data_IF_928147074912
#
_entry.id   IF_928147074912
#
_cell.length_a   1.000
_cell.length_b   1.000
_cell.length_c   1.000
_cell.angle_alpha   90.00
_cell.angle_beta   90.00
_cell.angle_gamma   90.00
#
_symmetry.space_group_name_H-M   'P 1'
#
loop_
_entity.id
_entity.type
_entity.pdbx_description
1 polymer ?
#
# COMPACT_ATOMS: atom_id res chain seq x y z
N UNK A 1 -63.27 -23.69 9.80
CA UNK A 1 -62.50 -22.28 10.56
C UNK A 1 -60.88 -22.37 10.80
N UNK A 2 -61.19 -22.95 11.71
CA UNK A 2 -59.56 -23.24 12.97
C UNK A 2 -58.32 -24.13 11.71
N UNK A 3 -58.74 -24.88 11.06
CA UNK A 3 -58.09 -25.12 10.46
C UNK A 3 -57.93 -24.16 8.56
N UNK A 4 -57.97 -23.57 8.62
CA UNK A 4 -58.17 -22.39 7.28
C UNK A 4 -56.82 -21.69 7.88
N UNK A 5 -57.01 -21.11 9.08
CA UNK A 5 -56.49 -20.01 10.04
C UNK A 5 -54.96 -21.03 10.57
N UNK A 6 -55.13 -22.22 10.35
CA UNK A 6 -53.44 -22.46 10.64
C UNK A 6 -52.99 -23.06 9.68
N UNK A 7 -53.65 -22.98 8.45
CA UNK A 7 -52.70 -23.08 7.25
C UNK A 7 -52.31 -21.94 6.33
N UNK A 8 -52.69 -20.94 7.43
CA UNK A 8 -52.43 -19.52 6.43
C UNK A 8 -51.51 -18.97 7.53
N UNK A 9 -51.46 -19.41 8.52
CA UNK A 9 -50.14 -19.16 9.48
C UNK A 9 -49.21 -20.15 9.23
N UNK A 10 -49.14 -21.14 8.38
CA UNK A 10 -47.75 -21.62 8.52
C UNK A 10 -47.19 -21.04 6.90
N UNK A 11 -48.73 -21.30 6.03
CA UNK A 11 -48.46 -20.16 4.58
C UNK A 11 -47.69 -18.99 4.85
N UNK A 12 -47.47 -18.32 5.89
CA UNK A 12 -46.75 -17.04 6.21
C UNK A 12 -45.74 -17.34 6.66
N UNK A 13 -45.78 -18.24 7.20
CA UNK A 13 -44.21 -18.51 8.27
C UNK A 13 -43.20 -19.34 6.87
N UNK A 14 -43.49 -19.78 5.63
CA UNK A 14 -43.04 -20.27 4.39
C UNK A 14 -42.42 -18.79 3.69
N UNK A 15 -42.67 -17.71 4.43
CA UNK A 15 -42.86 -16.58 2.97
C UNK A 15 -41.64 -15.48 3.66
N UNK A 16 -40.88 -15.79 5.14
CA UNK A 16 -40.15 -15.27 5.50
C UNK A 16 -39.21 -15.37 4.90
N UNK A 17 -38.28 -14.41 4.28
CA UNK A 17 -37.27 -14.68 3.98
C UNK A 17 -36.03 -14.67 4.84
N UNK A 18 -35.61 -16.07 4.78
CA UNK A 18 -34.87 -16.47 5.21
C UNK A 18 -33.00 -15.86 5.30
N UNK A 19 -33.19 -14.75 5.66
CA UNK A 19 -31.48 -14.31 5.85
C UNK A 19 -31.70 -13.16 6.40
N UNK A 20 -31.46 -13.45 7.68
CA UNK A 20 -31.01 -12.60 8.77
C UNK A 20 -30.03 -11.74 8.38
N UNK A 21 -29.48 -10.74 7.81
CA UNK A 21 -28.09 -10.31 6.86
C UNK A 21 -27.09 -10.87 8.02
N UNK A 22 -26.04 -11.73 7.68
CA UNK A 22 -25.00 -12.09 8.59
C UNK A 22 -24.41 -10.90 9.02
N UNK A 23 -23.31 -10.38 9.64
CA UNK A 23 -22.94 -9.42 10.13
C UNK A 23 -21.78 -8.99 9.35
N UNK A 24 -21.25 -10.18 8.19
CA UNK A 24 -20.49 -10.18 7.40
C UNK A 24 -21.48 -9.18 6.17
N UNK A 25 -22.45 -9.56 5.91
CA UNK A 25 -23.23 -8.78 5.00
C UNK A 25 -23.74 -7.47 5.01
N UNK A 26 -23.73 -7.23 6.49
CA UNK A 26 -24.06 -5.98 7.21
C UNK A 26 -23.29 -4.91 7.14
N UNK A 27 -21.95 -5.61 7.39
CA UNK A 27 -21.07 -4.66 6.87
C UNK A 27 -20.37 -4.40 5.69
N UNK A 28 -20.69 -5.51 4.98
CA UNK A 28 -20.36 -5.30 3.42
C UNK A 28 -21.73 -4.29 3.14
N UNK A 29 -22.89 -4.46 3.02
CA UNK A 29 -23.87 -2.86 2.91
C UNK A 29 -23.12 -1.43 3.91
N UNK A 30 -22.97 -1.62 4.64
CA UNK A 30 -22.20 -0.40 5.42
C UNK A 30 -20.90 0.41 4.36
N UNK A 31 -20.20 -0.65 4.13
CA UNK A 31 -18.65 -0.49 3.77
C UNK A 31 -18.62 -0.42 1.57
N UNK A 32 -19.30 -1.36 1.32
CA UNK A 32 -19.56 -1.54 -0.21
C UNK A 32 -19.81 0.20 -0.98
N UNK A 33 -20.60 1.22 -0.58
CA UNK A 33 -20.69 2.60 -1.39
C UNK A 33 -19.57 2.92 -1.00
N UNK A 34 -19.47 3.08 0.25
CA UNK A 34 -18.13 4.02 0.78
C UNK A 34 -16.29 3.28 -0.14
N UNK A 35 -16.48 1.95 -0.21
CA UNK A 35 -15.30 1.18 -0.90
C UNK A 35 -15.35 1.36 -2.42
N UNK A 36 -16.32 1.49 -2.85
CA UNK A 36 -16.87 2.24 -4.59
C UNK A 36 -16.81 2.89 -5.15
N UNK A 37 -17.05 4.32 -4.30
CA UNK A 37 -16.85 5.92 -4.47
C UNK A 37 -15.24 5.90 -4.24
N UNK A 38 -14.82 5.65 -2.88
CA UNK A 38 -13.27 5.49 -3.10
C UNK A 38 -12.63 4.94 -4.58
N UNK A 39 -12.61 3.74 -4.72
CA UNK A 39 -12.39 2.63 -5.70
C UNK A 39 -12.46 3.34 -6.98
N UNK A 40 -13.55 4.58 -7.17
CA UNK A 40 -13.52 5.21 -8.39
C UNK A 40 -12.79 6.50 -8.61
N UNK A 41 -13.04 7.48 -7.37
CA UNK A 41 -11.72 8.42 -7.33
C UNK A 41 -10.62 8.13 -7.55
N UNK A 42 -9.97 6.70 -6.55
CA UNK A 42 -8.70 6.57 -6.61
C UNK A 42 -7.98 5.77 -8.24
N UNK A 43 -9.18 4.94 -8.42
CA UNK A 43 -8.51 4.21 -9.43
C UNK A 43 -9.35 5.06 -10.98
N UNK A 44 -9.54 5.95 -10.84
CA UNK A 44 -9.97 7.09 -11.85
C UNK A 44 -9.43 6.69 -13.17
N UNK A 45 -10.06 5.78 -14.03
CA UNK A 45 -9.59 5.70 -15.64
C UNK A 45 -9.86 7.12 -16.68
N UNK A 46 -8.49 7.19 -17.48
CA UNK A 46 -8.25 8.16 -18.52
C UNK A 46 -7.99 6.86 -19.66
N UNK A 47 -9.05 7.48 -21.04
CA UNK A 47 -8.67 6.61 -22.45
C UNK A 47 -7.36 6.69 -22.64
N UNK A 48 -6.69 5.97 -22.69
CA UNK A 48 -4.98 6.09 -23.71
C UNK A 48 -4.95 5.17 -24.51
N UNK A 49 -4.54 5.34 -25.76
CA UNK A 49 -3.72 4.43 -26.66
C UNK A 49 -4.88 2.99 -27.01
N UNK A 50 -6.12 3.44 -26.61
CA UNK A 50 -7.48 2.44 -27.19
C UNK A 50 -7.39 1.73 -25.45
N UNK A 51 -7.14 1.94 -24.73
CA UNK A 51 -7.02 1.06 -23.28
C UNK A 51 -7.78 2.15 -21.95
N UNK A 52 -8.00 1.83 -21.17
CA UNK A 52 -8.38 2.66 -20.06
C UNK A 52 -7.82 2.72 -18.88
N UNK A 53 -6.49 3.31 -18.53
CA UNK A 53 -5.88 3.21 -17.67
C UNK A 53 -6.59 3.59 -16.61
N UNK A 54 -5.53 3.17 -15.25
CA UNK A 54 -5.98 3.94 -13.88
C UNK A 54 -5.05 4.76 -13.84
N UNK A 55 -5.37 6.61 -13.65
CA UNK A 55 -4.66 7.62 -13.90
C UNK A 55 -3.48 7.38 -12.58
N UNK A 56 -4.11 7.00 -11.69
CA UNK A 56 -2.68 6.52 -10.65
C UNK A 56 -1.39 5.71 -10.72
N UNK A 57 -2.09 4.57 -11.56
CA UNK A 57 -0.84 4.08 -11.98
C UNK A 57 -0.08 4.47 -12.96
N UNK A 58 -0.15 5.71 -14.25
CA UNK A 58 0.08 6.41 -14.49
C UNK A 58 1.15 7.01 -14.02
N UNK A 59 0.50 7.30 -13.08
CA UNK A 59 1.33 8.73 -11.98
C UNK A 59 2.49 8.08 -11.69
N UNK A 60 2.15 6.84 -10.83
CA UNK A 60 3.50 6.07 -10.38
C UNK A 60 4.48 5.66 -11.17
N UNK A 61 4.12 4.98 -12.58
CA UNK A 61 5.28 4.84 -13.80
C UNK A 61 6.00 6.00 -13.55
N UNK A 62 4.90 7.25 -14.11
CA UNK A 62 5.98 8.36 -14.58
C UNK A 62 6.99 8.71 -13.45
N UNK A 63 6.60 8.98 -11.93
CA UNK A 63 7.31 9.27 -11.03
C UNK A 63 8.48 8.18 -10.55
N UNK A 64 8.01 6.78 -10.75
CA UNK A 64 9.00 5.78 -11.22
C UNK A 64 10.48 5.59 -12.10
N UNK A 65 9.88 6.48 -13.68
CA UNK A 65 10.82 6.77 -14.88
C UNK A 65 11.75 7.91 -14.18
N UNK A 66 11.07 9.49 -13.68
CA UNK A 66 11.62 9.99 -12.90
C UNK A 66 12.80 9.83 -12.55
N UNK A 67 12.57 9.26 -11.05
CA UNK A 67 13.31 9.03 -9.90
C UNK A 67 14.86 8.01 -10.59
N UNK A 68 14.30 7.01 -11.80
CA UNK A 68 15.14 6.41 -11.87
C UNK A 68 16.01 7.09 -12.84
N UNK A 69 16.10 8.12 -13.73
CA UNK A 69 16.94 8.70 -14.67
C UNK A 69 17.47 9.58 -13.75
N UNK A 70 16.81 10.53 -12.89
CA UNK A 70 16.90 11.87 -12.25
C UNK A 70 18.59 11.22 -11.47
N UNK A 71 18.03 9.52 -10.51
CA UNK A 71 19.28 9.36 -9.92
C UNK A 71 20.16 8.16 -10.47
N UNK A 72 20.01 8.78 -11.86
CA UNK A 72 21.06 7.77 -13.07
C UNK A 72 20.83 6.60 -12.69
N UNK A 73 20.08 5.57 -13.12
CA UNK A 73 19.75 4.35 -12.50
C UNK A 73 20.44 3.42 -11.38
N UNK A 74 20.00 4.13 -10.14
CA UNK A 74 20.85 4.09 -8.57
C UNK A 74 19.93 2.44 -8.30
N UNK A 75 18.95 2.17 -8.60
CA UNK A 75 18.59 0.20 -8.95
C UNK A 75 19.76 -0.58 -8.97
N UNK A 76 20.56 -0.08 -10.41
CA UNK A 76 21.56 -0.77 -10.66
C UNK A 76 23.12 -1.06 -10.03
N UNK A 77 23.19 0.84 -10.43
CA UNK A 77 24.88 0.82 -9.47
C UNK A 77 24.60 0.85 -8.30
N UNK A 78 23.82 0.85 -7.02
CA UNK A 78 23.97 0.87 -6.02
C UNK A 78 23.70 -0.69 -5.31
N UNK A 79 23.21 -1.50 -6.39
CA UNK A 79 23.05 -3.09 -6.15
C UNK A 79 23.93 -3.46 -5.45
N UNK A 80 25.29 -3.71 -5.79
CA UNK A 80 26.53 -3.89 -5.27
C UNK A 80 27.01 -3.71 -3.77
N UNK A 81 26.77 -2.13 -3.59
CA UNK A 81 26.48 -1.66 -2.26
C UNK A 81 25.88 -2.28 -1.26
N UNK A 82 24.21 -2.19 -2.05
CA UNK A 82 23.50 -2.54 -0.97
C UNK A 82 23.37 -4.03 -0.38
N UNK A 83 24.31 -4.49 -0.76
CA UNK A 83 24.65 -6.42 -0.77
C UNK A 83 25.44 -6.32 0.47
N UNK A 84 26.69 -5.59 0.18
CA UNK A 84 28.05 -5.36 1.24
C UNK A 84 27.50 -4.82 2.30
N UNK A 85 26.70 -3.75 2.39
CA UNK A 85 25.61 -3.05 3.43
C UNK A 85 25.10 -4.50 4.58
N UNK A 86 24.11 -5.44 3.64
CA UNK A 86 22.83 -6.22 4.17
C UNK A 86 23.78 -7.32 4.91
N UNK A 87 25.42 -7.64 4.17
CA UNK A 87 26.23 -8.74 4.73
C UNK A 87 26.86 -8.02 6.04
N UNK A 88 26.70 -6.57 6.48
CA UNK A 88 27.20 -5.88 7.54
C UNK A 88 28.64 -5.89 7.02
N UNK A 89 29.15 -5.64 6.14
CA UNK A 89 30.44 -5.40 5.56
C UNK A 89 31.16 -3.82 6.14
N UNK A 90 29.96 -2.82 6.37
CA UNK A 90 29.66 -1.62 6.81
C UNK A 90 28.32 -1.54 7.93
N UNK A 91 28.78 -2.49 8.80
CA UNK A 91 27.87 -2.38 10.01
C UNK A 91 29.29 -1.97 11.08
N UNK A 92 28.90 -0.79 11.77
CA UNK A 92 29.91 -0.61 12.78
C UNK A 92 28.41 0.04 14.49
N UNK A 93 29.21 -0.78 15.47
CA UNK A 93 28.89 -0.72 16.88
C UNK A 93 28.18 0.53 17.05
N UNK A 94 29.07 1.14 16.74
CA UNK A 94 28.91 2.85 17.74
C UNK A 94 27.49 3.28 16.62
N UNK A 95 27.33 3.27 15.34
CA UNK A 95 26.14 4.13 14.95
C UNK A 95 24.86 3.78 15.35
N UNK A 96 24.24 4.85 15.02
CA UNK A 96 22.86 5.51 16.17
C UNK A 96 21.83 4.27 15.09
N UNK A 97 20.97 3.24 15.55
CA UNK A 97 19.81 2.39 15.19
C UNK A 97 19.70 1.16 15.74
N UNK A 98 18.17 0.70 16.21
CA UNK A 98 17.80 0.01 16.83
C UNK A 98 18.05 -1.60 16.24
N UNK A 99 18.31 -1.19 15.15
CA UNK A 99 17.93 -2.46 14.07
C UNK A 99 19.34 -2.98 13.23
N UNK A 100 19.76 -3.95 12.64
CA UNK A 100 20.86 -4.12 12.02
C UNK A 100 20.54 -3.94 10.62
N UNK A 101 21.22 -3.24 9.48
CA UNK A 101 20.81 -3.89 7.99
C UNK A 101 20.21 -4.50 7.81
N UNK A 102 20.58 -5.73 8.38
CA UNK A 102 20.15 -6.65 7.31
C UNK A 102 18.67 -7.31 8.04
N UNK A 103 18.38 -6.79 9.48
CA UNK A 103 16.97 -6.85 10.01
C UNK A 103 15.75 -6.00 9.49
N UNK A 104 16.53 -4.70 9.19
CA UNK A 104 15.86 -3.87 8.89
C UNK A 104 15.14 -4.22 7.18
N UNK A 105 16.07 -4.89 6.25
CA UNK A 105 15.76 -5.61 5.15
C UNK A 105 14.72 -6.75 5.10
N UNK A 106 14.84 -7.03 6.24
CA UNK A 106 14.18 -8.80 6.53
C UNK A 106 12.71 -8.03 7.06
N UNK A 107 12.50 -6.95 8.09
CA UNK A 107 11.36 -6.49 8.23
C UNK A 107 10.43 -6.14 7.31
N UNK A 108 11.13 -4.75 6.86
CA UNK A 108 10.49 -4.23 4.99
C UNK A 108 9.74 -5.88 4.08
N UNK A 109 11.08 -6.49 3.93
CA UNK A 109 10.81 -7.61 2.98
C UNK A 109 9.53 -8.50 3.48
N UNK A 110 9.42 -8.82 4.99
CA UNK A 110 8.02 -9.63 5.78
C UNK A 110 6.77 -8.84 5.35
N UNK A 111 6.91 -7.26 5.33
CA UNK A 111 5.74 -6.72 5.32
C UNK A 111 5.15 -6.45 3.49
N UNK A 112 6.21 -6.69 2.45
CA UNK A 112 5.85 -6.85 1.02
C UNK A 112 5.76 -7.84 0.28
N UNK A 113 6.05 -9.19 1.23
CA UNK A 113 5.94 -10.18 0.33
C UNK A 113 5.53 -11.05 1.46
N UNK A 114 3.73 -11.15 0.79
CA UNK A 114 2.58 -12.16 1.24
C UNK A 114 1.58 -12.70 0.23
N UNK A 115 0.65 -13.33 0.69
CA UNK A 115 -0.37 -14.02 -0.13
C UNK A 115 -0.77 -13.17 -1.30
N UNK A 116 -0.82 -11.87 -1.20
CA UNK A 116 -1.15 -10.79 -2.26
C UNK A 116 -0.21 -10.79 -3.53
N UNK A 117 1.42 -11.25 -3.48
CA UNK A 117 2.28 -11.07 -4.29
C UNK A 117 2.15 -12.59 -4.59
N UNK A 118 1.31 -13.81 -4.43
CA UNK A 118 1.30 -14.40 -5.00
C UNK A 118 -0.19 -14.83 -5.97
N UNK A 119 -1.13 -14.35 -5.19
CA UNK A 119 -2.41 -14.53 -5.73
C UNK A 119 -2.86 -13.18 -6.84
N UNK A 120 -2.08 -12.31 -6.42
CA UNK A 120 -1.96 -11.16 -7.77
C UNK A 120 -1.46 -11.46 -8.67
N UNK A 121 -0.53 -11.48 -8.63
CA UNK A 121 0.07 -12.36 -9.80
C UNK A 121 -0.58 -13.37 -10.69
N UNK A 122 -0.88 -14.29 -10.34
CA UNK A 122 -1.84 -15.32 -10.62
C UNK A 122 -3.02 -14.66 -11.26
N UNK A 123 -3.56 -13.70 -10.88
CA UNK A 123 -5.10 -12.96 -11.12
C UNK A 123 -4.26 -12.17 -12.22
N UNK A 124 -3.47 -11.38 -12.36
CA UNK A 124 -3.13 -10.48 -13.09
C UNK A 124 -2.52 -11.43 -14.51
N UNK A 125 -1.75 -12.43 -14.30
CA UNK A 125 -1.38 -13.12 -15.61
C UNK A 125 -2.51 -14.19 -16.41
N UNK A 126 -3.36 -14.32 -15.19
CA UNK A 126 -5.04 -15.11 -15.69
C UNK A 126 -5.27 -14.08 -16.58
N UNK A 127 -5.43 -12.94 -16.21
CA UNK A 127 -6.76 -11.74 -16.68
C UNK A 127 -5.56 -10.87 -18.29
N UNK A 128 -4.72 -10.59 -17.90
CA UNK A 128 -3.60 -9.77 -19.10
C UNK A 128 -2.70 -10.70 -19.85
N UNK A 129 -2.96 -12.19 -19.55
CA UNK A 129 -2.07 -13.11 -20.29
C UNK A 129 -0.69 -13.21 -20.01
N UNK A 130 0.14 -13.80 -20.53
CA UNK A 130 1.77 -13.98 -20.15
C UNK A 130 2.52 -13.15 -20.05
N UNK A 131 1.96 -11.91 -21.08
CA UNK A 131 2.68 -10.52 -21.05
C UNK A 131 2.61 -9.90 -19.99
N UNK A 132 2.09 -9.91 -18.95
CA UNK A 132 1.60 -9.26 -17.79
C UNK A 132 3.08 -9.80 -16.86
N UNK A 133 3.62 -10.86 -16.80
CA UNK A 133 4.55 -10.74 -16.04
C UNK A 133 5.74 -10.12 -16.66
N UNK A 134 6.04 -9.90 -17.80
CA UNK A 134 6.90 -9.02 -17.85
C UNK A 134 6.88 -7.19 -17.28
N UNK A 135 5.87 -7.23 -17.61
CA UNK A 135 5.21 -5.49 -17.10
C UNK A 135 5.32 -5.59 -15.55
N UNK A 136 5.03 -6.47 -14.94
CA UNK A 136 5.00 -6.66 -13.37
C UNK A 136 6.79 -6.25 -12.81
N UNK A 137 7.33 -7.56 -13.63
CA UNK A 137 9.05 -7.23 -13.33
C UNK A 137 9.48 -5.74 -13.67
N UNK A 138 9.12 -5.34 -14.79
CA UNK A 138 9.62 -3.81 -15.12
C UNK A 138 8.98 -2.71 -14.18
N UNK A 139 8.19 -2.86 -14.14
CA UNK A 139 7.26 -2.10 -12.79
C UNK A 139 7.95 -2.00 -11.50
N UNK A 140 8.29 -3.12 -10.98
CA UNK A 140 8.86 -3.45 -9.98
C UNK A 140 10.16 -3.00 -9.84
N UNK A 141 10.59 -2.96 -11.46
CA UNK A 141 12.50 -2.42 -11.38
C UNK A 141 12.41 -0.83 -11.41
N UNK A 142 11.75 -0.39 -12.31
CA UNK A 142 11.81 1.40 -12.00
C UNK A 142 11.14 1.31 -10.84
N UNK A 143 10.61 0.78 -9.66
CA UNK A 143 9.58 1.14 -8.81
C UNK A 143 10.78 1.20 -7.72
N UNK A 144 11.85 0.56 -7.50
CA UNK A 144 13.08 0.31 -6.90
C UNK A 144 13.68 1.97 -6.45
N UNK A 145 13.49 2.27 -7.79
CA UNK A 145 14.40 3.68 -7.55
C UNK A 145 13.74 4.72 -6.50
N UNK A 146 11.96 4.54 -6.84
CA UNK A 146 11.26 5.37 -6.02
C UNK A 146 11.18 4.75 -4.33
N UNK A 147 11.65 3.64 -4.13
CA UNK A 147 11.55 3.46 -2.90
C UNK A 147 12.53 3.17 -2.39
N UNK A 148 13.98 3.74 -2.85
CA UNK A 148 15.26 4.47 -2.55
C UNK A 148 15.08 5.60 -2.09
N UNK A 149 14.07 6.34 -2.98
CA UNK A 149 14.30 7.91 -2.79
C UNK A 149 13.67 7.96 -1.38
N UNK A 150 12.21 7.26 -1.17
CA UNK A 150 11.23 7.51 0.12
C UNK A 150 12.05 6.34 1.06
N UNK A 151 12.91 5.74 1.07
CA UNK A 151 13.42 5.09 2.12
C UNK A 151 14.78 6.50 2.77
N UNK A 152 15.39 7.01 1.46
CA UNK A 152 16.25 8.02 2.14
C UNK A 152 15.42 9.24 2.80
N UNK A 153 14.79 9.72 2.31
CA UNK A 153 13.94 10.50 3.15
C UNK A 153 13.13 10.07 4.59
N UNK A 154 13.09 9.19 4.55
CA UNK A 154 12.64 8.65 5.75
C UNK A 154 13.81 8.05 6.55
N UNK A 155 15.20 8.26 6.45
CA UNK A 155 16.62 8.39 7.53
C UNK A 155 16.46 9.38 7.70
N UNK A 156 16.59 10.19 6.28
CA UNK A 156 17.13 12.06 6.59
C UNK A 156 16.10 12.62 7.84
N UNK A 157 14.86 12.13 7.44
CA UNK A 157 13.75 13.26 8.89
C UNK A 157 13.26 12.67 9.72
N UNK A 158 14.10 11.20 9.90
CA UNK A 158 13.76 10.60 10.98
C UNK A 158 13.42 11.26 12.94
N UNK A 159 13.06 10.61 13.43
CA UNK A 159 13.09 11.34 14.88
C UNK A 159 13.98 10.18 15.65
N UNK A 160 14.38 10.61 16.58
CA UNK A 160 15.05 9.98 18.04
C UNK A 160 14.46 10.50 19.17
N UNK A 161 13.95 9.50 19.67
CA UNK A 161 12.56 9.93 21.05
C UNK A 161 13.28 9.63 22.36
N UNK A 162 12.99 10.26 23.19
CA UNK A 162 13.76 10.23 24.55
C UNK A 162 14.24 8.80 25.27
N UNK A 163 13.41 7.75 24.32
CA UNK A 163 13.38 6.47 25.18
C UNK A 163 14.52 5.22 24.11
N UNK A 164 15.10 6.26 22.93
CA UNK A 164 16.35 5.89 22.81
C UNK A 164 15.21 4.93 21.03
N UNK A 165 14.26 5.04 21.10
CA UNK A 165 13.61 4.37 20.02
C UNK A 165 13.65 5.67 18.77
N UNK A 166 13.38 5.00 17.48
CA UNK A 166 13.56 5.77 16.11
C UNK A 166 12.47 5.86 15.44
N UNK A 167 11.76 7.06 15.21
CA UNK A 167 10.78 6.79 14.34
C UNK A 167 10.68 7.77 12.90
N UNK A 168 10.35 7.08 12.01
CA UNK A 168 10.77 7.63 10.43
C UNK A 168 9.64 7.19 9.60
N UNK A 169 9.68 7.50 8.50
CA UNK A 169 9.10 7.37 7.26
C UNK A 169 8.18 8.46 6.71
N UNK A 170 6.80 8.13 5.64
CA UNK A 170 6.57 9.85 5.17
C UNK A 170 6.12 10.57 5.94
N UNK A 171 5.11 9.99 6.78
CA UNK A 171 4.70 11.40 7.72
C UNK A 171 5.30 12.29 8.26
N UNK A 172 6.56 11.89 8.99
CA UNK A 172 7.53 12.53 9.16
C UNK A 172 8.41 13.49 7.88
N UNK A 173 8.65 13.08 6.92
CA UNK A 173 9.94 13.38 5.35
C UNK A 173 8.36 14.61 5.33
N UNK A 174 7.21 14.35 5.28
CA UNK A 174 6.28 15.17 4.51
C UNK A 174 6.07 16.26 5.41
N UNK A 175 5.85 16.45 6.70
CA UNK A 175 5.76 17.33 7.53
C UNK A 175 7.00 18.11 8.04
N UNK A 176 8.56 17.61 8.18
CA UNK A 176 9.57 18.31 8.01
C UNK A 176 10.01 19.10 6.72
N UNK A 177 9.90 18.23 6.06
CA UNK A 177 10.27 18.63 4.39
C UNK A 177 9.60 20.05 3.58
N UNK A 178 8.35 19.68 3.85
CA UNK A 178 7.48 21.14 3.58
C UNK A 178 7.34 21.93 4.87
N UNK A 179 7.60 21.81 6.08
CA UNK A 179 8.23 22.75 6.97
C UNK A 179 9.51 23.98 6.53
N UNK A 180 10.40 22.90 6.23
CA UNK A 180 12.06 23.60 5.51
C UNK A 180 11.53 24.45 4.46
N UNK A 181 10.48 24.17 3.90
CA UNK A 181 10.29 25.07 3.18
C UNK A 181 9.19 26.45 2.91
N UNK A 182 8.61 26.33 4.77
CA UNK A 182 8.04 27.59 4.91
C UNK A 182 6.54 27.10 5.03
N UNK A 183 6.25 26.03 4.62
CA UNK A 183 4.82 25.76 4.31
C UNK A 183 4.53 24.70 5.55
N UNK A 184 4.83 25.12 6.95
CA UNK A 184 3.90 24.56 8.01
C UNK A 184 2.87 23.82 8.41
N UNK A 185 1.63 24.26 7.86
CA UNK A 185 0.36 24.10 7.87
C UNK A 185 0.01 22.58 6.80
N UNK A 186 0.69 23.18 5.74
CA UNK A 186 0.21 21.90 4.79
C UNK A 186 1.23 20.61 4.67
N UNK A 187 2.80 20.81 5.78
CA UNK A 187 3.17 19.65 5.68
C UNK A 187 2.63 18.99 7.50
N UNK A 188 2.14 19.46 7.96
CA UNK A 188 1.41 19.05 9.22
C UNK A 188 0.18 18.53 8.41
N UNK A 189 -0.34 19.13 7.81
CA UNK A 189 -1.85 18.41 7.13
C UNK A 189 -1.80 17.00 6.08
N UNK A 190 -0.76 16.97 5.34
CA UNK A 190 -0.70 16.00 4.66
C UNK A 190 0.24 14.95 5.66
N UNK A 191 1.04 15.24 6.34
CA UNK A 191 1.88 14.34 7.25
C UNK A 191 0.71 13.62 7.76
N UNK A 192 -0.04 13.93 8.54
CA UNK A 192 -1.62 13.57 9.28
C UNK A 192 -2.07 12.93 8.34
N UNK A 193 -2.40 13.65 7.18
CA UNK A 193 -3.63 12.46 6.54
C UNK A 193 -2.85 11.31 6.21
N UNK A 194 -1.48 11.45 5.63
CA UNK A 194 -0.79 10.19 5.43
C UNK A 194 -0.76 8.98 6.62
N UNK A 195 -0.71 9.48 7.53
CA UNK A 195 -0.34 8.47 8.90
C UNK A 195 -1.91 8.05 9.27
N UNK A 196 -3.28 8.96 9.26
CA UNK A 196 -4.27 8.11 9.32
C UNK A 196 -4.92 7.09 8.45
N UNK A 197 -4.20 7.27 6.74
CA UNK A 197 -4.43 6.51 6.21
C UNK A 197 -4.19 5.33 5.82
N UNK A 198 -2.70 5.06 6.29
CA UNK A 198 -1.77 4.24 6.09
C UNK A 198 -2.65 3.74 7.59
N UNK A 199 -2.64 4.52 8.58
CA UNK A 199 -2.95 3.41 9.96
C UNK A 199 -4.38 2.51 9.48
N UNK A 200 -5.22 3.21 8.94
CA UNK A 200 -6.32 2.35 8.51
C UNK A 200 -6.11 1.61 7.24
N UNK A 201 -5.59 1.73 6.36
CA UNK A 201 -5.21 0.80 5.29
C UNK A 201 -4.05 -0.18 5.89
N UNK A 202 -3.53 -0.44 6.55
CA UNK A 202 -2.75 -1.57 7.38
C UNK A 202 -3.75 -2.52 8.04
N UNK A 203 -4.87 -2.11 8.54
CA UNK A 203 -6.06 -3.20 8.78
C UNK A 203 -6.93 -3.64 7.49
N UNK A 204 -6.32 -3.43 6.59
CA UNK A 204 -7.12 -3.79 5.22
C UNK A 204 -6.35 -4.97 4.42
N UNK A 205 -4.92 -4.73 4.42
CA UNK A 205 -3.80 -5.05 3.36
C UNK A 205 -4.17 -6.85 3.65
N UNK A 206 -4.32 -6.76 5.06
CA UNK A 206 -4.13 -8.29 5.75
C UNK A 206 -5.02 -9.20 5.17
N UNK A 207 -6.85 -8.32 4.91
CA UNK A 207 -7.89 -9.06 4.98
C UNK A 207 -7.96 -9.41 3.88
N UNK A 208 -7.61 -9.28 2.49
CA UNK A 208 -7.88 -8.80 1.09
C UNK A 208 -7.61 -9.75 0.32
N UNK A 209 -7.35 -10.88 1.04
CA UNK A 209 -7.34 -12.08 0.02
C UNK A 209 -7.51 -13.71 1.16
#
# INVERSE_FOLDING_TARGET
>A
MKRIFLALITLTLLAVPAAAAGIDETINAATAPIASFIGQVVFFKIPLFGAQLPLVVLWLVIGAVFFTFYLGFINLRGFKHAIELVRGDYANPDDNGEVSHFQALATAVSGTVGIGNIGGVAVAVTVGGPGATFWLIMAGFLGMSTKFVECTLGVKYRNENPDGSVSGGPMYYLRKGFSERGMDGFGKFIGTFYAIGIFIGALGIGNMF
#
